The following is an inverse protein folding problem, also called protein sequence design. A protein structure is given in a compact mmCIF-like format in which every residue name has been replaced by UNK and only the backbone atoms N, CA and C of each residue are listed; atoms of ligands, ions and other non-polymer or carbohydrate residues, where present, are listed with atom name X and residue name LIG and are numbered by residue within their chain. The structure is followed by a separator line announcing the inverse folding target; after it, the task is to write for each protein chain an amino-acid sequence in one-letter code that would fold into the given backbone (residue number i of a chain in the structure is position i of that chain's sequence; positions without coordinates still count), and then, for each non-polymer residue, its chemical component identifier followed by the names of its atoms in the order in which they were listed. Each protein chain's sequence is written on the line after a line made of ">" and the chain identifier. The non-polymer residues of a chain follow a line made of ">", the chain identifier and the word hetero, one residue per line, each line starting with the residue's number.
data_IF_593935252155
#
_entry.id   IF_593935252155
#
_cell.length_a   1.000
_cell.length_b   1.000
_cell.length_c   1.000
_cell.angle_alpha   90.00
_cell.angle_beta   90.00
_cell.angle_gamma   90.00
#
_symmetry.space_group_name_H-M   'P 1'
#
loop_
_entity.id
_entity.type
_entity.pdbx_description
1 polymer ?
#
# COMPACT_ATOMS: atom_id res chain seq x y z
N UNK A 1 3.94 8.60 -11.87
CA UNK A 1 3.01 9.59 -10.73
C UNK A 1 2.17 9.44 -9.53
N UNK A 2 2.60 10.50 -8.24
CA UNK A 2 1.37 10.27 -7.49
C UNK A 2 0.13 10.50 -7.65
N UNK A 3 -0.78 8.96 -7.75
CA UNK A 3 -2.33 9.54 -7.77
C UNK A 3 -2.68 10.62 -7.27
N UNK A 4 -3.45 11.33 -7.81
CA UNK A 4 -4.16 12.34 -7.34
C UNK A 4 -5.31 12.29 -6.07
N UNK A 5 -4.41 12.23 -5.07
CA UNK A 5 -5.46 11.84 -4.08
C UNK A 5 -6.37 12.99 -3.44
N UNK A 6 -7.46 12.56 -3.77
CA UNK A 6 -8.96 13.62 -3.20
C UNK A 6 -8.67 14.04 -1.79
N UNK A 7 -8.14 12.84 -0.92
CA UNK A 7 -7.80 14.06 0.19
C UNK A 7 -6.63 14.10 0.82
N UNK A 8 -5.94 15.30 1.08
CA UNK A 8 -4.65 14.88 2.05
C UNK A 8 -4.50 13.78 3.13
N UNK A 9 -3.40 13.66 3.00
CA UNK A 9 -3.06 12.53 4.35
C UNK A 9 -3.01 13.27 5.61
N UNK A 10 -3.03 14.15 5.63
CA UNK A 10 -3.11 15.28 7.22
C UNK A 10 -4.72 15.17 7.84
N UNK A 11 -5.49 15.14 6.46
CA UNK A 11 -6.86 15.10 6.74
C UNK A 11 -7.44 13.28 7.19
N UNK A 12 -6.56 12.71 6.04
CA UNK A 12 -6.97 11.26 6.60
C UNK A 12 -6.75 11.43 8.06
N UNK A 13 -5.34 11.43 8.49
CA UNK A 13 -5.01 10.90 9.90
C UNK A 13 -5.98 11.51 11.27
N UNK A 14 -6.15 13.23 10.71
CA UNK A 14 -6.76 13.43 11.52
C UNK A 14 -8.28 13.51 11.67
N UNK A 15 -9.18 12.81 10.79
CA UNK A 15 -10.36 11.80 11.08
C UNK A 15 -9.97 10.54 11.41
N UNK A 16 -9.33 9.88 11.33
CA UNK A 16 -9.26 8.77 11.77
C UNK A 16 -9.13 8.92 13.73
N UNK A 17 -8.24 9.85 14.14
CA UNK A 17 -7.69 10.06 15.73
C UNK A 17 -9.16 10.59 15.85
N UNK A 18 -10.02 11.45 15.62
CA UNK A 18 -11.44 11.91 15.98
C UNK A 18 -11.82 10.68 15.93
N UNK A 19 -12.11 9.83 15.31
CA UNK A 19 -13.23 8.77 15.53
C UNK A 19 -12.59 7.83 16.08
N UNK A 20 -11.14 7.50 16.94
CA UNK A 20 -11.13 6.94 18.00
C UNK A 20 -11.07 7.66 19.02
N UNK A 21 -10.85 8.68 19.42
CA UNK A 21 -11.25 9.59 20.57
C UNK A 21 -12.71 9.64 20.85
N UNK A 22 -13.71 9.47 19.81
CA UNK A 22 -15.34 9.14 19.30
C UNK A 22 -15.79 8.34 20.34
N UNK A 23 -15.00 7.04 20.05
CA UNK A 23 -15.54 5.64 20.28
C UNK A 23 -14.75 5.39 21.74
N UNK A 24 -13.93 6.02 22.54
CA UNK A 24 -13.48 5.99 23.63
C UNK A 24 -14.48 6.28 24.67
N UNK A 25 -15.27 7.47 24.01
CA UNK A 25 -17.00 7.57 24.95
C UNK A 25 -17.93 6.84 24.66
N UNK A 26 -18.44 6.44 25.59
CA UNK A 26 -19.82 5.38 25.09
C UNK A 26 -20.77 6.00 24.45
N UNK A 27 -20.80 7.55 24.93
CA UNK A 27 -22.00 7.83 24.60
C UNK A 27 -21.83 8.27 23.19
N UNK A 28 -20.58 8.95 22.81
CA UNK A 28 -20.23 9.23 20.88
C UNK A 28 -20.00 8.02 20.36
N UNK A 29 -19.48 7.03 21.00
CA UNK A 29 -19.01 5.56 19.88
C UNK A 29 -19.84 5.29 18.90
N UNK A 30 -21.32 5.07 19.16
CA UNK A 30 -22.48 4.72 18.06
C UNK A 30 -22.48 5.94 17.22
N UNK A 31 -22.19 5.47 16.03
CA UNK A 31 -22.52 6.34 14.75
C UNK A 31 -21.12 7.41 14.93
N UNK A 32 -20.02 7.42 15.42
CA UNK A 32 -19.10 7.86 15.63
C UNK A 32 -18.78 8.51 13.69
N UNK A 33 -18.56 7.28 13.02
CA UNK A 33 -17.45 7.72 11.92
C UNK A 33 -19.10 8.17 10.73
N UNK A 34 -20.09 8.53 10.79
CA UNK A 34 -21.16 9.32 9.87
C UNK A 34 -20.79 10.12 10.53
N UNK A 35 -21.20 10.57 12.02
CA UNK A 35 -21.02 12.02 12.07
C UNK A 35 -19.62 13.18 12.00
N UNK A 36 -18.42 12.36 12.17
CA UNK A 36 -17.35 12.81 11.98
C UNK A 36 -16.67 12.73 10.15
N UNK A 37 -17.67 11.66 9.16
CA UNK A 37 -17.22 12.16 8.61
C UNK A 37 -18.65 13.40 7.49
N UNK A 38 -19.49 13.32 8.17
CA UNK A 38 -20.48 14.65 7.94
C UNK A 38 -19.74 15.98 7.74
N UNK A 39 -19.14 16.34 9.36
CA UNK A 39 -18.71 17.38 10.08
C UNK A 39 -17.45 17.84 9.08
N UNK A 40 -16.46 16.70 8.33
CA UNK A 40 -14.96 17.56 7.79
C UNK A 40 -15.21 16.83 6.33
N UNK A 41 -16.86 16.79 5.58
CA UNK A 41 -17.60 16.68 4.09
C UNK A 41 -16.88 15.55 3.50
N UNK A 42 -16.34 14.32 4.12
CA UNK A 42 -15.24 13.03 3.49
C UNK A 42 -16.76 11.54 3.71
N UNK A 43 -16.44 11.30 2.50
CA UNK A 43 -17.69 9.72 2.09
C UNK A 43 -17.19 9.34 3.43
N UNK A 44 -18.84 8.97 4.22
CA UNK A 44 -18.80 7.68 5.36
C UNK A 44 -18.02 6.42 5.20
N UNK A 45 -18.15 5.99 3.90
CA UNK A 45 -17.38 4.50 3.60
C UNK A 45 -16.18 4.86 3.35
N UNK A 46 -15.42 5.51 2.86
CA UNK A 46 -14.06 5.84 3.09
C UNK A 46 -13.24 5.92 4.04
N UNK A 47 -14.46 7.14 5.15
CA UNK A 47 -13.52 7.34 6.41
C UNK A 47 -13.55 5.88 7.58
N UNK A 48 -15.07 5.14 7.04
CA UNK A 48 -14.81 3.73 7.75
C UNK A 48 -13.33 2.95 7.12
N UNK A 49 -13.14 2.41 5.77
CA UNK A 49 -12.06 2.03 5.57
C UNK A 49 -10.58 2.71 5.97
N UNK A 50 -10.95 3.69 5.85
CA UNK A 50 -9.79 4.57 6.88
C UNK A 50 -9.30 3.71 8.17
N UNK A 51 -10.14 3.72 9.15
CA UNK A 51 -10.83 3.68 10.37
C UNK A 51 -9.87 2.10 10.78
N UNK A 52 -10.50 1.34 9.58
CA UNK A 52 -10.57 -0.32 9.57
C UNK A 52 -9.03 -0.35 9.16
N UNK A 53 -8.22 0.35 7.99
CA UNK A 53 -6.61 0.33 8.16
C UNK A 53 -6.00 0.62 9.50
N UNK A 54 -6.28 1.83 9.56
CA UNK A 54 -5.57 1.95 11.11
C UNK A 54 -5.83 1.03 12.36
N UNK A 55 -6.84 0.45 12.41
CA UNK A 55 -6.65 -1.05 13.04
C UNK A 55 -6.14 -2.42 12.81
N UNK A 56 -6.00 -2.33 11.65
CA UNK A 56 -5.06 -3.51 11.18
C UNK A 56 -3.43 -2.76 11.63
N UNK A 57 -2.93 -1.69 11.24
CA UNK A 57 -1.71 -0.96 11.32
C UNK A 57 -1.52 -1.17 12.90
N UNK A 58 -2.48 -0.67 13.56
CA UNK A 58 -2.22 -1.21 14.96
C UNK A 58 -2.28 -2.89 15.96
N UNK A 59 -2.25 -3.73 15.02
CA UNK A 59 -2.96 -4.91 15.10
C UNK A 59 -4.17 -4.90 16.06
N UNK A 60 -4.77 -4.05 15.92
CA UNK A 60 -6.55 -4.52 16.48
C UNK A 60 -7.34 -5.32 15.83
N UNK A 61 -6.94 -5.41 14.77
CA UNK A 61 -7.90 -6.31 13.47
C UNK A 61 -7.01 -7.14 12.63
N UNK A 62 -6.88 -8.57 12.40
CA UNK A 62 -6.43 -9.29 11.10
C UNK A 62 -6.19 -8.41 9.92
N UNK A 63 -5.38 -8.35 8.90
CA UNK A 63 -5.28 -7.59 7.64
C UNK A 63 -3.77 -7.43 7.33
N UNK A 64 -3.20 -7.12 6.13
CA UNK A 64 -2.15 -6.70 5.91
C UNK A 64 -1.92 -5.46 6.31
N UNK A 65 -0.68 -4.74 7.13
CA UNK A 65 -0.55 -3.69 7.29
C UNK A 65 -0.53 -2.84 6.36
N UNK A 66 -0.09 -1.33 6.46
CA UNK A 66 0.21 -0.75 4.94
C UNK A 66 1.91 -0.77 4.57
N UNK A 67 2.61 -0.95 6.00
CA UNK A 67 3.38 -0.84 6.07
C UNK A 67 4.08 -2.33 4.85
N UNK A 68 3.47 -3.24 5.59
CA UNK A 68 3.77 -4.82 4.92
C UNK A 68 3.40 -4.88 3.26
N UNK A 69 2.29 -3.95 3.07
CA UNK A 69 1.58 -3.61 1.62
C UNK A 69 3.20 -2.95 1.03
N UNK A 70 3.49 -1.63 1.51
CA UNK A 70 4.59 -1.22 0.43
C UNK A 70 5.70 -1.91 0.44
N UNK A 71 6.02 -2.63 1.41
CA UNK A 71 7.18 -3.86 1.65
C UNK A 71 6.95 -4.72 0.58
N UNK A 72 6.19 -5.36 0.64
CA UNK A 72 5.82 -6.28 -0.67
C UNK A 72 5.80 -5.52 -2.03
N UNK A 73 5.25 -4.39 -2.36
CA UNK A 73 5.42 -3.84 -3.18
C UNK A 73 6.62 -3.47 -3.98
N UNK A 74 7.11 -2.93 -3.14
CA UNK A 74 8.99 -2.80 -2.89
C UNK A 74 9.96 -4.17 -3.67
N UNK A 75 9.72 -5.42 -3.09
CA UNK A 75 10.28 -6.60 -3.20
C UNK A 75 9.28 -7.04 -4.54
N UNK A 76 8.26 -6.87 -5.13
CA UNK A 76 7.79 -7.34 -6.33
C UNK A 76 8.47 -6.54 -7.40
N UNK A 77 8.88 -5.11 -7.30
CA UNK A 77 9.71 -4.31 -8.27
C UNK A 77 10.98 -4.97 -8.52
N UNK A 78 11.54 -5.29 -6.98
CA UNK A 78 13.02 -5.63 -7.02
C UNK A 78 12.99 -7.18 -7.90
N UNK A 79 12.33 -7.83 -7.47
CA UNK A 79 11.84 -9.42 -8.01
C UNK A 79 11.86 -9.33 -9.60
N UNK A 80 10.97 -8.04 -9.88
CA UNK A 80 10.77 -7.71 -11.38
C UNK A 80 12.20 -7.76 -12.02
N UNK A 81 12.67 -6.61 -11.71
CA UNK A 81 14.37 -5.74 -12.36
C UNK A 81 15.39 -7.06 -12.16
N UNK A 82 15.50 -7.77 -10.97
CA UNK A 82 16.34 -9.03 -10.55
C UNK A 82 16.18 -10.02 -12.05
N UNK A 83 14.81 -10.25 -12.32
CA UNK A 83 13.98 -11.42 -13.26
C UNK A 83 14.26 -10.67 -14.65
N UNK A 84 14.49 -9.70 -14.82
CA UNK A 84 14.79 -8.68 -16.25
C UNK A 84 16.67 -9.08 -16.72
N UNK A 85 17.00 -8.77 -15.22
CA UNK A 85 18.33 -8.78 -15.67
C UNK A 85 19.29 -10.14 -15.64
N UNK A 86 18.74 -11.58 -15.24
CA UNK A 86 18.90 -12.31 -15.14
C UNK A 86 18.54 -13.05 -16.53
N UNK A 87 17.13 -12.74 -17.14
CA UNK A 87 16.89 -13.26 -18.65
C UNK A 87 18.36 -12.57 -19.83
N UNK A 88 18.68 -11.40 -19.39
CA UNK A 88 19.70 -10.66 -20.41
C UNK A 88 20.59 -11.08 -20.63
N UNK A 89 21.37 -11.69 -18.84
CA UNK A 89 22.45 -12.32 -18.74
C UNK A 89 22.75 -13.36 -19.41
N UNK A 90 22.15 -14.33 -19.58
CA UNK A 90 21.34 -15.52 -20.26
C UNK A 90 21.56 -15.22 -21.67
N UNK A 91 20.60 -14.19 -21.89
CA UNK A 91 20.73 -14.20 -23.09
C UNK A 91 22.02 -14.07 -24.03
N UNK A 92 22.77 -12.99 -23.03
CA UNK A 92 24.22 -12.98 -23.53
C UNK A 92 25.69 -14.23 -23.43
N UNK A 93 24.80 -14.91 -22.18
CA UNK A 93 25.80 -16.22 -22.18
C UNK A 93 25.44 -16.94 -23.43
N UNK A 94 24.44 -17.31 -23.62
CA UNK A 94 24.14 -18.26 -25.03
C UNK A 94 24.43 -17.56 -26.19
N UNK A 95 24.55 -16.48 -26.34
CA UNK A 95 25.23 -15.48 -27.40
C UNK A 95 26.56 -15.84 -27.57
N UNK A 96 27.11 -15.77 -26.31
CA UNK A 96 28.79 -16.15 -26.53
C UNK A 96 28.90 -17.39 -26.71
N UNK A 97 27.98 -18.25 -26.35
CA UNK A 97 28.54 -20.00 -26.26
C UNK A 97 28.37 -20.36 -27.83
N UNK A 98 27.52 -19.50 -28.30
CA UNK A 98 27.07 -20.09 -29.70
C UNK A 98 28.20 -19.62 -31.02
N UNK A 99 29.09 -17.70 -30.52
CA UNK A 99 29.95 -17.46 -30.94
C UNK A 99 31.38 -18.04 -30.65
N UNK A 100 31.73 -18.96 -29.98
CA UNK A 100 32.73 -19.86 -29.24
C UNK A 100 32.70 -20.93 -30.38
N UNK A 101 31.08 -21.64 -30.61
CA UNK A 101 31.05 -23.20 -31.19
C UNK A 101 30.98 -22.75 -33.02
N UNK A 102 31.56 -21.13 -33.08
CA UNK A 102 31.46 -21.05 -34.73
C UNK A 102 32.76 -21.06 -35.27
N UNK A 103 33.51 -22.10 -35.96
CA UNK A 103 34.66 -22.36 -36.49
C UNK A 103 34.97 -21.12 -37.87
N UNK A 104 36.17 -20.69 -36.91
CA UNK A 104 36.78 -19.78 -38.44
C UNK A 104 37.35 -19.88 -39.56
N UNK A 105 36.19 -19.73 -40.28
CA UNK A 105 36.41 -20.15 -41.72
C UNK A 105 36.92 -19.25 -42.81
#
# INVERSE_FOLDING_TARGET
>A
MPANKKYPDELRDRAVRLVFEAKEDPTTANGAVGRIAEQLGINKETLRGWVYQARIDSGAALGTTTADSQRIAELEREVTELRRANSFLKQASAFFAAELDRPYR
#
